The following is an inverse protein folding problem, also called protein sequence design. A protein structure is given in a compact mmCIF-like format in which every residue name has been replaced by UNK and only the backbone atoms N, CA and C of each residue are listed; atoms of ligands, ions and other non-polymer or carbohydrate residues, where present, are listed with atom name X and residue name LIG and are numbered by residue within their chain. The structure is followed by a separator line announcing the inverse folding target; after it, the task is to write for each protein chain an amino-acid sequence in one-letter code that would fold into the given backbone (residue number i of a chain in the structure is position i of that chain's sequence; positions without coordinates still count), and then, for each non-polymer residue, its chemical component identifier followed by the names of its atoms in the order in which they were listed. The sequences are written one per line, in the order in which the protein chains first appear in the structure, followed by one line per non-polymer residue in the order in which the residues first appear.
data_IF_428190111696
#
_entry.id   IF_428190111696
#
_cell.length_a   1.000
_cell.length_b   1.000
_cell.length_c   1.000
_cell.angle_alpha   90.00
_cell.angle_beta   90.00
_cell.angle_gamma   90.00
#
_symmetry.space_group_name_H-M   'P 1'
#
loop_
_entity.id
_entity.type
_entity.pdbx_description
1 polymer ?
#
# COMPACT_ATOMS: atom_id res chain seq x y z
N UNK A 1 3.13 -24.55 -64.81
CA UNK A 1 3.18 -24.68 -63.44
C UNK A 1 3.91 -23.31 -63.11
N UNK A 2 3.21 -21.98 -63.18
CA UNK A 2 3.80 -20.96 -62.68
C UNK A 2 2.68 -19.84 -61.74
N UNK A 3 1.35 -21.07 -61.79
CA UNK A 3 0.09 -20.34 -61.11
C UNK A 3 -0.39 -20.94 -59.43
N UNK A 4 0.85 -22.20 -59.24
CA UNK A 4 0.01 -22.78 -58.05
C UNK A 4 0.64 -22.44 -56.60
N UNK A 5 1.89 -21.45 -57.25
CA UNK A 5 2.75 -20.57 -55.66
C UNK A 5 2.16 -19.28 -55.62
N UNK A 6 1.47 -19.10 -56.12
CA UNK A 6 0.77 -17.58 -55.63
C UNK A 6 -0.85 -17.62 -55.36
N UNK A 7 -1.41 -19.10 -55.11
CA UNK A 7 -2.61 -19.31 -54.10
C UNK A 7 -2.24 -19.67 -52.52
N UNK A 8 -0.81 -20.26 -52.78
CA UNK A 8 -0.75 -20.79 -51.29
C UNK A 8 0.06 -19.20 -50.49
N UNK A 9 0.66 -17.94 -51.26
CA UNK A 9 0.72 -17.05 -50.69
C UNK A 9 -0.45 -16.53 -50.19
N UNK A 10 -1.61 -16.01 -51.12
CA UNK A 10 -2.78 -15.78 -50.31
C UNK A 10 -3.38 -16.33 -49.07
N UNK A 11 -3.16 -17.21 -49.00
CA UNK A 11 -3.98 -18.27 -47.40
C UNK A 11 -2.74 -18.21 -46.45
N UNK A 12 -1.87 -17.75 -46.53
CA UNK A 12 -1.07 -17.12 -45.35
C UNK A 12 -1.11 -15.65 -45.28
N UNK A 13 -1.90 -15.13 -45.40
CA UNK A 13 -2.08 -13.63 -44.83
C UNK A 13 -3.75 -13.26 -44.65
N UNK A 14 -4.12 -14.51 -44.14
CA UNK A 14 -5.71 -14.79 -43.75
C UNK A 14 -5.72 -15.08 -42.63
N UNK A 15 -4.39 -15.45 -41.76
CA UNK A 15 -4.02 -15.91 -40.48
C UNK A 15 -3.52 -14.45 -39.35
N UNK A 16 -4.81 -13.67 -39.47
CA UNK A 16 -5.26 -12.84 -38.46
C UNK A 16 -5.85 -13.52 -37.56
N UNK A 17 -5.72 -13.47 -36.67
CA UNK A 17 -6.25 -14.00 -35.54
C UNK A 17 -7.30 -14.24 -34.99
N UNK A 18 -8.31 -14.77 -35.37
CA UNK A 18 -9.51 -14.78 -35.55
C UNK A 18 -10.25 -15.20 -34.07
N UNK A 19 -10.28 -14.24 -33.36
CA UNK A 19 -10.75 -15.19 -32.07
C UNK A 19 -12.37 -15.94 -32.00
N UNK A 20 -12.17 -17.04 -32.03
CA UNK A 20 -13.71 -17.88 -32.39
C UNK A 20 -14.55 -17.28 -31.80
N UNK A 21 -15.78 -17.66 -32.65
CA UNK A 21 -17.10 -16.79 -32.48
C UNK A 21 -17.98 -16.57 -31.20
N UNK A 22 -17.49 -17.88 -30.21
CA UNK A 22 -17.51 -18.36 -28.89
C UNK A 22 -16.91 -17.28 -27.94
N UNK A 23 -15.90 -17.16 -27.95
CA UNK A 23 -14.64 -16.19 -27.72
C UNK A 23 -15.14 -14.86 -27.53
N UNK A 24 -15.48 -14.26 -28.55
CA UNK A 24 -16.07 -13.20 -28.98
C UNK A 24 -17.56 -12.56 -27.79
N UNK A 25 -17.91 -13.67 -28.08
CA UNK A 25 -19.46 -14.11 -27.50
C UNK A 25 -19.52 -13.59 -25.95
N UNK A 26 -18.31 -14.58 -25.56
CA UNK A 26 -17.84 -14.84 -24.32
C UNK A 26 -17.35 -13.51 -23.41
N UNK A 27 -16.09 -12.61 -24.55
CA UNK A 27 -15.72 -11.63 -24.08
C UNK A 27 -17.01 -10.15 -23.87
N UNK A 28 -17.65 -10.25 -24.82
CA UNK A 28 -19.07 -9.25 -24.55
C UNK A 28 -19.35 -9.72 -22.76
N UNK A 29 -20.22 -10.90 -22.89
CA UNK A 29 -20.43 -11.32 -21.71
C UNK A 29 -19.91 -10.70 -19.78
N UNK A 30 -18.22 -10.87 -19.82
CA UNK A 30 -17.80 -11.20 -19.05
C UNK A 30 -17.39 -9.65 -19.03
N UNK A 31 -17.41 -8.35 -20.03
CA UNK A 31 -17.63 -7.21 -19.39
C UNK A 31 -18.36 -6.81 -18.58
N UNK A 32 -17.81 -5.85 -17.88
CA UNK A 32 -18.59 -5.42 -16.04
C UNK A 32 -17.62 -6.07 -15.36
N UNK A 33 -17.72 -5.44 -13.88
CA UNK A 33 -17.05 -5.83 -12.50
C UNK A 33 -17.70 -7.09 -11.78
N UNK A 34 -16.88 -8.10 -11.34
CA UNK A 34 -16.91 -9.23 -11.00
C UNK A 34 -16.24 -9.19 -9.66
N UNK A 35 -16.74 -10.02 -8.34
CA UNK A 35 -16.52 -10.08 -7.45
C UNK A 35 -16.31 -11.74 -6.90
N UNK A 36 -15.14 -12.23 -6.29
CA UNK A 36 -15.02 -13.62 -5.39
C UNK A 36 -16.52 -13.53 -4.60
N UNK A 37 -16.61 -14.80 -4.72
CA UNK A 37 -17.79 -14.85 -3.50
C UNK A 37 -17.57 -15.66 -2.54
N UNK A 38 -16.45 -16.49 -2.54
CA UNK A 38 -16.25 -17.26 -1.31
C UNK A 38 -15.34 -16.46 -0.39
N UNK A 39 -14.87 -15.50 -1.11
CA UNK A 39 -13.72 -14.22 -0.24
C UNK A 39 -14.55 -13.77 0.32
N UNK A 40 -15.58 -13.82 1.17
CA UNK A 40 -16.45 -12.48 1.89
C UNK A 40 -15.71 -11.51 2.57
N UNK A 41 -14.35 -12.39 3.02
CA UNK A 41 -13.72 -11.03 3.88
C UNK A 41 -12.28 -10.62 2.94
N UNK A 42 -12.02 -11.11 1.57
CA UNK A 42 -11.18 -10.45 0.39
C UNK A 42 -11.40 -10.66 -0.42
N UNK A 43 -12.76 -9.97 -1.36
CA UNK A 43 -12.76 -10.77 -2.79
C UNK A 43 -11.98 -9.77 -3.41
N UNK A 44 -11.55 -10.59 -4.40
CA UNK A 44 -10.40 -10.12 -5.59
C UNK A 44 -11.99 -9.72 -6.75
N UNK A 45 -11.70 -8.57 -6.82
CA UNK A 45 -12.44 -7.88 -7.98
C UNK A 45 -11.61 -7.55 -9.14
N UNK A 46 -12.38 -8.07 -9.90
CA UNK A 46 -11.91 -7.90 -11.82
C UNK A 46 -12.78 -7.30 -12.40
N UNK A 47 -12.87 -6.10 -12.87
CA UNK A 47 -13.26 -5.13 -13.99
C UNK A 47 -12.87 -5.72 -15.27
N UNK A 48 -13.58 -6.37 -16.25
CA UNK A 48 -12.95 -6.42 -17.38
C UNK A 48 -14.23 -5.18 -18.32
N UNK A 49 -12.66 -4.41 -18.54
CA UNK A 49 -13.20 -3.50 -20.11
C UNK A 49 -12.70 -4.35 -21.27
N UNK A 50 -13.17 -4.11 -22.70
CA UNK A 50 -12.89 -4.40 -23.69
C UNK A 50 -10.89 -5.23 -24.44
N UNK A 51 -10.56 -4.41 -23.72
CA UNK A 51 -8.73 -4.90 -23.94
C UNK A 51 -8.15 -5.15 -22.39
N UNK A 52 -8.78 -4.71 -21.55
CA UNK A 52 -8.17 -4.25 -20.46
C UNK A 52 -9.27 -5.56 -19.18
N UNK A 53 -8.20 -6.28 -18.63
CA UNK A 53 -8.64 -6.43 -17.50
C UNK A 53 -8.00 -5.45 -16.24
N UNK A 54 -8.78 -5.09 -15.22
CA UNK A 54 -8.76 -4.49 -14.08
C UNK A 54 -8.72 -5.54 -12.97
N UNK A 55 -7.59 -6.00 -11.86
CA UNK A 55 -7.77 -6.29 -10.75
C UNK A 55 -7.44 -5.68 -9.57
N UNK A 56 -8.67 -5.19 -8.32
CA UNK A 56 -8.61 -4.30 -7.24
C UNK A 56 -7.31 -5.42 -6.30
N UNK A 57 -6.17 -6.52 -6.39
CA UNK A 57 -5.21 -6.76 -5.65
C UNK A 57 -4.44 -6.35 -6.66
N UNK A 58 -4.15 -5.54 -7.30
CA UNK A 58 -2.86 -5.32 -8.97
C UNK A 58 -2.32 -6.78 -9.38
N UNK A 59 -1.47 -6.16 -10.12
CA UNK A 59 -0.91 -7.61 -11.09
C UNK A 59 0.81 -6.99 -10.64
N UNK A 60 1.26 -7.40 -10.27
CA UNK A 60 2.72 -7.60 -9.84
C UNK A 60 3.70 -8.75 -10.52
N UNK A 61 5.15 -8.33 -10.94
CA UNK A 61 6.00 -9.18 -10.91
C UNK A 61 6.57 -9.63 -9.56
N UNK A 62 6.78 -10.74 -9.73
CA UNK A 62 7.62 -11.40 -8.33
C UNK A 62 8.85 -12.52 -8.04
N UNK A 63 9.30 -12.89 -6.85
CA UNK A 63 9.89 -14.80 -6.97
C UNK A 63 9.18 -15.10 -5.82
N UNK A 64 8.99 -16.23 -5.95
CA UNK A 64 9.01 -17.33 -5.07
C UNK A 64 10.03 -17.80 -4.09
N UNK A 65 9.93 -17.18 -3.03
CA UNK A 65 10.61 -17.52 -1.89
C UNK A 65 10.18 -19.50 -1.03
N UNK A 66 10.77 -19.35 -0.86
CA UNK A 66 10.74 -21.12 0.10
C UNK A 66 11.28 -20.68 1.29
N UNK A 67 10.39 -20.93 1.60
CA UNK A 67 9.74 -20.60 3.70
C UNK A 67 10.06 -21.99 4.48
N UNK A 68 11.35 -22.34 5.02
CA UNK A 68 11.47 -24.12 5.70
C UNK A 68 11.55 -25.16 5.59
N UNK A 69 11.21 -25.86 6.08
CA UNK A 69 11.34 -27.52 5.94
C UNK A 69 9.71 -28.08 4.80
N UNK A 70 9.02 -27.11 4.95
CA UNK A 70 7.42 -27.67 4.29
C UNK A 70 7.86 -26.50 3.14
N UNK A 71 7.49 -27.35 2.19
CA UNK A 71 7.52 -26.55 0.67
C UNK A 71 6.79 -25.40 -0.01
N UNK A 72 6.31 -24.71 1.84
CA UNK A 72 5.14 -23.30 1.31
C UNK A 72 5.90 -22.41 0.43
N UNK A 73 5.94 -21.76 -0.72
CA UNK A 73 6.46 -21.38 -1.76
C UNK A 73 5.38 -20.00 -1.55
N UNK A 74 5.92 -18.88 -0.65
CA UNK A 74 5.50 -17.40 -0.84
C UNK A 74 5.99 -16.56 -1.70
N UNK A 75 4.75 -16.30 -2.64
CA UNK A 75 5.19 -15.04 -3.62
C UNK A 75 5.59 -13.71 -2.90
N UNK A 76 6.87 -13.46 -3.50
CA UNK A 76 7.06 -12.05 -3.06
C UNK A 76 7.14 -11.31 -4.23
N UNK A 77 6.06 -9.96 -4.09
CA UNK A 77 6.11 -8.74 -5.45
C UNK A 77 7.51 -8.18 -5.35
N UNK A 78 8.10 -8.18 -6.68
CA UNK A 78 9.26 -7.25 -6.41
C UNK A 78 9.07 -5.97 -7.35
N UNK A 79 7.71 -6.14 -8.65
CA UNK A 79 7.69 -5.00 -9.08
C UNK A 79 6.44 -4.89 -9.26
N UNK A 80 5.30 -3.64 -9.18
CA UNK A 80 3.85 -3.69 -9.61
C UNK A 80 3.72 -3.19 -11.36
N UNK A 81 2.80 -3.56 -11.78
CA UNK A 81 2.17 -3.90 -13.03
C UNK A 81 1.56 -2.93 -13.38
N UNK A 82 0.47 -2.33 -12.57
CA UNK A 82 -0.47 -1.52 -12.63
C UNK A 82 -1.52 -2.48 -12.20
N UNK A 83 -2.86 -1.82 -11.85
CA UNK A 83 -4.18 -2.45 -11.68
C UNK A 83 -4.84 -3.30 -12.83
N UNK A 84 -4.57 -2.79 -14.38
CA UNK A 84 -4.85 -2.33 -15.36
C UNK A 84 -3.94 -3.30 -16.48
N UNK A 85 -4.09 -4.59 -17.07
CA UNK A 85 -3.43 -5.44 -17.71
C UNK A 85 -4.34 -5.77 -19.04
N UNK A 86 -3.17 -5.46 -20.14
CA UNK A 86 -4.01 -6.09 -21.09
C UNK A 86 -4.28 -7.17 -21.02
N UNK A 87 -5.34 -8.00 -21.84
CA UNK A 87 -6.23 -9.63 -21.75
C UNK A 87 -6.23 -9.79 -22.72
N UNK A 88 -6.69 -10.91 -23.36
CA UNK A 88 -7.52 -11.62 -24.37
C UNK A 88 -8.26 -12.73 -23.74
N UNK A 89 -9.74 -13.26 -24.24
CA UNK A 89 -10.03 -14.44 -24.33
C UNK A 89 -9.71 -15.67 -25.00
N UNK A 90 -9.05 -16.95 -25.10
CA UNK A 90 -8.94 -17.86 -25.96
C UNK A 90 -9.58 -19.18 -25.73
N UNK A 91 -10.06 -20.11 -26.20
CA UNK A 91 -10.57 -21.14 -25.61
C UNK A 91 -11.53 -21.37 -24.23
N UNK A 92 -12.23 -20.10 -23.97
CA UNK A 92 -12.57 -20.05 -22.59
C UNK A 92 -11.79 -19.25 -21.90
N UNK A 93 -10.40 -19.46 -21.95
CA UNK A 93 -9.65 -18.88 -20.99
C UNK A 93 -8.90 -17.52 -21.50
N UNK A 94 -9.25 -16.75 -20.02
CA UNK A 94 -8.75 -15.58 -19.94
C UNK A 94 -7.21 -15.72 -19.65
N UNK A 95 -6.38 -15.27 -20.68
CA UNK A 95 -5.16 -14.63 -20.84
C UNK A 95 -4.63 -13.33 -20.85
N UNK A 96 -3.61 -12.93 -19.66
CA UNK A 96 -3.08 -11.65 -19.33
C UNK A 96 -1.92 -11.30 -20.05
N UNK A 97 -1.52 -10.10 -20.26
CA UNK A 97 -0.31 -10.04 -20.65
C UNK A 97 0.74 -9.92 -19.78
N UNK A 98 1.82 -10.59 -19.38
CA UNK A 98 3.13 -9.62 -18.78
C UNK A 98 3.58 -8.77 -19.23
N UNK A 99 4.64 -8.12 -17.86
CA UNK A 99 5.50 -6.89 -18.37
C UNK A 99 6.31 -7.62 -19.59
N UNK A 100 6.50 -8.37 -20.20
CA UNK A 100 7.23 -9.03 -20.94
C UNK A 100 6.32 -9.34 -22.68
N UNK A 101 4.98 -8.93 -22.16
CA UNK A 101 3.94 -8.59 -23.33
C UNK A 101 3.35 -10.10 -24.09
N UNK A 102 3.85 -11.32 -23.30
CA UNK A 102 3.40 -12.80 -23.32
C UNK A 102 2.25 -13.21 -22.75
N UNK A 103 1.17 -13.70 -23.23
CA UNK A 103 -0.02 -14.44 -22.99
C UNK A 103 -0.02 -15.31 -22.15
N UNK A 104 -0.12 -14.94 -21.21
CA UNK A 104 -0.25 -16.17 -19.71
C UNK A 104 -1.60 -16.67 -19.43
N UNK A 105 -2.08 -18.07 -19.29
CA UNK A 105 -3.67 -18.04 -19.27
C UNK A 105 -3.49 -17.87 -17.19
N UNK A 106 -4.42 -17.06 -17.13
CA UNK A 106 -5.09 -16.85 -16.20
C UNK A 106 -6.16 -17.50 -15.39
N UNK A 107 -7.17 -17.63 -15.73
CA UNK A 107 -8.33 -18.75 -15.29
C UNK A 107 -8.83 -18.80 -16.51
N UNK A 108 -9.59 -20.52 -16.79
CA UNK A 108 -10.88 -20.78 -17.68
C UNK A 108 -12.01 -20.35 -16.98
N UNK A 109 -12.93 -19.85 -17.70
CA UNK A 109 -14.13 -19.52 -17.60
C UNK A 109 -14.81 -20.97 -17.89
N UNK A 110 -15.61 -21.52 -16.80
CA UNK A 110 -16.54 -22.58 -17.12
C UNK A 110 -17.77 -22.61 -16.92
N UNK A 111 -18.41 -21.65 -16.84
CA UNK A 111 -19.87 -21.00 -16.99
C UNK A 111 -20.16 -19.33 -16.70
N UNK A 112 -20.73 -18.67 -17.20
CA UNK A 112 -21.17 -17.53 -17.02
C UNK A 112 -22.41 -17.27 -16.99
N UNK A 113 -23.68 -16.24 -16.49
CA UNK A 113 -24.58 -15.80 -16.84
C UNK A 113 -24.82 -14.32 -16.46
N UNK A 114 -25.84 -13.71 -16.38
CA UNK A 114 -26.00 -12.03 -15.74
C UNK A 114 -25.30 -12.21 -14.24
N UNK A 115 -25.41 -12.80 -13.32
CA UNK A 115 -25.26 -12.55 -11.74
C UNK A 115 -24.05 -13.43 -11.55
N UNK A 116 -23.58 -14.17 -12.05
CA UNK A 116 -22.21 -15.34 -11.95
C UNK A 116 -21.40 -15.42 -13.19
N UNK A 117 -20.23 -15.71 -12.79
CA UNK A 117 -19.37 -16.49 -13.47
C UNK A 117 -18.35 -17.36 -12.83
N UNK A 118 -18.30 -18.63 -13.46
CA UNK A 118 -17.49 -19.95 -12.28
C UNK A 118 -16.26 -20.06 -13.15
N UNK A 119 -14.90 -19.62 -12.62
CA UNK A 119 -13.84 -19.88 -12.90
C UNK A 119 -12.94 -20.44 -12.35
N UNK A 120 -12.35 -21.49 -13.15
CA UNK A 120 -10.95 -22.23 -13.02
C UNK A 120 -9.57 -22.43 -13.21
N UNK A 121 -8.75 -21.72 -11.79
CA UNK A 121 -7.53 -20.96 -12.14
C UNK A 121 -6.58 -22.12 -12.88
N UNK A 122 -5.97 -21.80 -13.49
CA UNK A 122 -4.95 -22.33 -14.36
C UNK A 122 -3.11 -23.26 -13.73
N UNK A 123 -2.86 -22.45 -12.41
CA UNK A 123 -1.46 -22.51 -11.38
C UNK A 123 -2.08 -23.62 -10.06
N UNK A 124 -3.27 -23.36 -10.21
CA UNK A 124 -4.57 -24.06 -8.93
C UNK A 124 -5.69 -25.06 -9.59
N UNK A 125 -6.04 -25.67 -9.24
CA UNK A 125 -7.00 -26.50 -9.65
C UNK A 125 -8.31 -26.16 -9.03
N UNK A 126 -8.38 -25.21 -8.07
CA UNK A 126 -9.76 -24.61 -8.01
C UNK A 126 -10.43 -24.22 -8.51
N UNK A 127 -11.67 -24.10 -7.63
CA UNK A 127 -13.00 -23.13 -8.66
C UNK A 127 -13.02 -22.46 -7.93
N UNK A 128 -13.67 -21.05 -8.36
CA UNK A 128 -14.31 -20.01 -7.81
C UNK A 128 -15.67 -19.56 -8.45
N UNK A 129 -16.33 -18.78 -8.12
CA UNK A 129 -17.50 -18.38 -8.70
C UNK A 129 -17.51 -16.93 -8.03
N UNK A 130 -17.45 -16.12 -9.24
CA UNK A 130 -17.87 -14.88 -8.86
C UNK A 130 -19.28 -13.97 -9.31
N UNK A 131 -19.26 -13.10 -9.00
CA UNK A 131 -20.69 -12.38 -8.65
C UNK A 131 -19.88 -10.89 -9.36
N UNK A 132 -21.65 -10.58 -10.55
CA UNK A 132 -21.80 -9.33 -10.64
C UNK A 132 -21.40 -8.31 -9.51
N UNK A 133 -21.18 -7.20 -9.77
CA UNK A 133 -21.15 -6.23 -8.38
C UNK A 133 -21.49 -4.95 -9.53
N UNK A 134 -22.67 -4.58 -8.88
CA UNK A 134 -23.08 -2.90 -9.18
C UNK A 134 -22.24 -1.82 -8.75
N UNK A 135 -21.71 -1.52 -10.25
CA UNK A 135 -20.33 -0.01 -9.99
C UNK A 135 -21.51 1.21 -9.05
N UNK A 136 -21.80 1.42 -7.92
CA UNK A 136 -21.72 2.34 -7.37
C UNK A 136 -21.01 3.28 -6.93
N UNK A 137 -20.22 3.95 -8.13
CA UNK A 137 -19.64 5.16 -7.74
C UNK A 137 -20.09 5.42 -6.77
N UNK A 138 -18.46 5.29 -6.34
CA UNK A 138 -18.39 5.78 -4.24
C UNK A 138 -18.25 7.06 -4.71
N UNK A 139 -18.24 7.73 -3.66
CA UNK A 139 -17.83 9.41 -3.71
C UNK A 139 -16.36 9.27 -3.66
N UNK A 140 -15.59 9.99 -3.88
CA UNK A 140 -14.07 9.91 -3.90
C UNK A 140 -13.58 10.84 -2.29
N UNK A 141 -12.76 10.03 -1.27
CA UNK A 141 -12.77 10.76 -0.42
C UNK A 141 -11.49 12.09 -0.38
N UNK A 142 -12.41 13.06 0.25
CA UNK A 142 -11.37 13.95 0.39
C UNK A 142 -10.20 14.52 1.25
N UNK A 143 -9.16 14.53 0.70
CA UNK A 143 -7.84 13.72 1.94
C UNK A 143 -7.18 14.95 1.57
N UNK A 144 -5.89 15.06 1.88
CA UNK A 144 -4.74 16.02 1.78
C UNK A 144 -3.54 15.11 1.53
N UNK A 145 -3.33 14.38 2.76
CA UNK A 145 -2.18 13.42 3.33
C UNK A 145 -2.51 12.11 4.24
N UNK A 146 -1.84 10.82 3.91
CA UNK A 146 -2.47 9.75 4.57
C UNK A 146 -1.05 9.13 5.68
N UNK A 147 -1.23 9.15 6.76
CA UNK A 147 -0.04 8.50 7.26
C UNK A 147 -0.75 7.11 7.67
N UNK A 148 0.53 6.47 7.57
CA UNK A 148 0.11 5.17 7.85
C UNK A 148 2.00 4.37 8.70
N UNK A 149 1.43 3.99 9.33
CA UNK A 149 2.50 2.93 10.38
C UNK A 149 2.23 1.13 10.94
N UNK A 150 3.48 1.10 10.87
CA UNK A 150 2.99 -0.45 11.43
C UNK A 150 4.27 -0.58 12.83
N UNK A 151 3.40 -1.81 13.70
CA UNK A 151 5.04 -1.82 14.85
C UNK A 151 5.03 -3.35 14.38
N UNK A 152 6.36 -3.42 15.28
CA UNK A 152 6.96 -5.18 14.84
C UNK A 152 5.68 -6.04 15.63
N UNK A 153 5.73 -7.19 15.18
CA UNK A 153 5.03 -8.63 15.71
C UNK A 153 6.48 -9.59 16.27
N UNK A 154 6.03 -10.60 17.12
CA UNK A 154 6.77 -11.70 17.78
C UNK A 154 7.24 -12.51 15.56
N UNK A 155 8.17 -11.91 15.49
CA UNK A 155 8.71 -12.11 14.24
C UNK A 155 9.18 -11.71 12.90
N UNK A 156 9.33 -11.51 12.11
CA UNK A 156 9.41 -10.33 10.43
C UNK A 156 8.04 -9.46 10.37
N UNK A 157 7.48 -9.31 11.26
CA UNK A 157 6.56 -8.22 10.33
C UNK A 157 7.56 -6.95 10.31
N UNK A 158 7.11 -6.76 8.91
CA UNK A 158 7.47 -5.01 8.80
C UNK A 158 7.43 -4.23 9.16
N UNK A 159 8.27 -3.32 9.71
CA UNK A 159 8.00 -1.68 10.74
C UNK A 159 8.69 -0.56 9.92
N UNK A 160 7.06 -0.02 8.78
CA UNK A 160 7.61 1.12 7.99
C UNK A 160 6.38 1.90 8.73
N UNK A 161 6.73 2.98 8.12
CA UNK A 161 5.64 4.52 8.61
C UNK A 161 6.12 5.40 7.11
N UNK A 162 5.11 5.60 6.48
CA UNK A 162 4.26 5.90 5.34
C UNK A 162 3.87 7.44 5.59
N UNK A 163 3.75 8.44 4.72
CA UNK A 163 3.23 9.76 4.48
C UNK A 163 3.45 9.62 2.90
N UNK A 164 2.05 9.80 2.40
CA UNK A 164 1.48 10.28 1.16
C UNK A 164 1.03 11.26 1.12
N UNK A 165 0.92 12.13 0.11
CA UNK A 165 -0.05 13.14 -0.22
C UNK A 165 -0.53 13.17 -1.02
N UNK A 166 -1.44 13.74 -1.32
CA UNK A 166 -2.59 13.32 -2.42
C UNK A 166 -1.92 13.43 -3.64
N UNK A 167 -1.06 14.23 -4.25
CA UNK A 167 -0.26 14.12 -5.09
C UNK A 167 0.61 13.28 -5.34
N UNK A 168 0.34 12.28 -4.86
CA UNK A 168 1.20 10.90 -4.86
C UNK A 168 2.82 11.16 -4.43
N UNK A 169 2.81 12.19 -4.14
CA UNK A 169 4.65 12.29 -2.89
C UNK A 169 4.64 11.62 -1.68
N UNK A 170 5.46 10.66 -1.60
CA UNK A 170 5.65 9.86 -0.72
C UNK A 170 7.29 10.11 -0.08
N UNK A 171 6.89 9.94 1.63
CA UNK A 171 7.98 10.00 2.60
C UNK A 171 7.74 8.30 3.19
N UNK A 172 8.94 7.45 3.09
CA UNK A 172 9.07 6.01 3.42
C UNK A 172 10.29 6.10 4.40
N UNK A 173 9.95 5.69 5.45
CA UNK A 173 10.74 5.41 6.97
C UNK A 173 10.82 4.07 7.49
N UNK A 174 11.57 3.02 6.45
CA UNK A 174 11.85 1.85 6.97
C UNK A 174 12.54 1.26 7.74
N UNK A 175 12.18 0.68 9.13
CA UNK A 175 12.54 0.57 10.28
C UNK A 175 13.39 -0.76 10.51
N UNK A 176 12.69 -2.25 9.81
CA UNK A 176 12.93 -3.09 9.72
C UNK A 176 12.30 -3.97 8.70
N UNK A 177 12.70 -5.14 8.50
CA UNK A 177 11.81 -6.35 7.92
C UNK A 177 11.31 -5.98 6.41
N UNK A 178 11.66 -4.98 5.70
CA UNK A 178 11.39 -4.61 4.78
C UNK A 178 12.40 -4.68 3.27
N UNK A 179 13.41 -5.27 3.36
CA UNK A 179 14.48 -5.15 2.42
C UNK A 179 15.63 -4.31 2.41
N UNK A 180 15.13 -3.02 2.17
CA UNK A 180 15.82 -2.11 2.32
C UNK A 180 15.36 -0.90 3.49
N UNK A 181 16.47 -0.79 4.05
CA UNK A 181 16.13 -0.15 5.36
C UNK A 181 16.74 1.29 4.90
N UNK A 182 16.07 2.44 5.83
CA UNK A 182 16.58 4.01 5.73
C UNK A 182 15.40 4.44 5.55
N UNK A 183 15.46 6.60 5.22
CA UNK A 183 14.80 6.81 4.84
C UNK A 183 14.36 7.71 3.41
N UNK A 184 14.01 7.64 2.64
CA UNK A 184 13.71 8.12 1.90
C UNK A 184 12.24 8.74 1.51
N UNK A 185 12.42 10.16 0.61
CA UNK A 185 11.28 10.58 -0.11
C UNK A 185 11.11 10.24 -1.79
N UNK A 186 10.12 10.36 -2.03
CA UNK A 186 9.91 10.02 -3.84
C UNK A 186 8.88 10.50 -4.09
N UNK A 187 8.29 9.69 -5.50
CA UNK A 187 6.94 9.74 -6.00
C UNK A 187 6.21 8.23 -6.42
N UNK A 188 5.17 8.35 -6.26
CA UNK A 188 4.50 6.98 -6.37
C UNK A 188 4.02 7.29 -7.83
N UNK A 189 4.91 6.40 -8.61
CA UNK A 189 4.37 5.44 -9.95
C UNK A 189 2.89 5.91 -10.53
N UNK A 190 2.36 6.75 -11.49
CA UNK A 190 1.10 7.11 -11.99
C UNK A 190 -0.32 5.97 -11.94
N UNK A 191 0.26 5.14 -11.99
CA UNK A 191 -0.47 3.56 -12.53
C UNK A 191 -0.65 3.45 -10.63
N UNK A 192 0.34 3.07 -10.06
CA UNK A 192 0.73 2.93 -8.55
C UNK A 192 -0.59 4.35 -7.91
N UNK A 193 -0.28 5.35 -7.96
CA UNK A 193 -0.82 6.51 -7.23
C UNK A 193 -2.63 6.19 -7.60
N UNK A 194 -2.88 5.95 -8.97
CA UNK A 194 -4.29 5.79 -8.95
C UNK A 194 -4.87 4.90 -8.55
N UNK A 195 -4.36 3.83 -8.21
CA UNK A 195 -4.52 2.62 -7.91
C UNK A 195 -4.84 2.68 -5.94
N UNK A 196 -4.08 2.99 -5.36
CA UNK A 196 -3.50 3.70 -4.16
C UNK A 196 -5.40 4.78 -3.86
N UNK A 197 -5.24 5.47 -4.69
CA UNK A 197 -6.43 6.16 -4.64
C UNK A 197 -7.88 5.32 -4.98
N UNK A 198 -7.87 4.44 -5.72
CA UNK A 198 -9.16 3.52 -6.24
C UNK A 198 -9.10 2.95 -4.43
N UNK A 199 -8.11 2.45 -3.87
CA UNK A 199 -7.91 1.59 -2.67
C UNK A 199 -8.57 2.30 -1.14
N UNK A 200 -8.17 3.68 -1.37
CA UNK A 200 -8.53 4.58 -0.01
C UNK A 200 -10.14 5.11 -0.40
N UNK A 201 -10.69 5.15 -1.60
CA UNK A 201 -12.28 5.15 -2.15
C UNK A 201 -12.45 3.66 -1.77
N UNK A 202 -12.21 2.75 -1.80
CA UNK A 202 -12.72 1.16 -1.60
C UNK A 202 -13.04 0.96 0.16
N UNK A 203 -12.22 1.69 0.18
CA UNK A 203 -11.97 1.04 2.16
C UNK A 203 -12.90 1.97 2.66
N UNK A 204 -13.91 2.86 2.19
CA UNK A 204 -14.71 3.80 2.62
C UNK A 204 -14.04 4.54 4.27
N UNK A 205 -13.09 5.34 4.58
CA UNK A 205 -12.17 5.17 5.87
C UNK A 205 -12.70 5.74 6.92
N UNK A 206 -13.75 6.60 6.29
CA UNK A 206 -14.67 7.46 6.96
C UNK A 206 -16.06 6.89 7.83
N UNK A 207 -16.14 5.83 7.33
CA UNK A 207 -17.14 4.80 8.17
C UNK A 207 -16.66 3.62 9.26
N UNK A 208 -15.79 3.83 8.82
CA UNK A 208 -14.83 2.55 9.83
C UNK A 208 -15.01 3.08 11.19
N UNK A 209 -14.83 2.11 12.34
CA UNK A 209 -14.53 2.38 13.50
C UNK A 209 -13.35 3.23 13.76
N UNK A 210 -12.92 3.61 15.22
CA UNK A 210 -11.25 4.30 15.22
C UNK A 210 -10.08 3.23 16.19
N UNK A 211 -10.85 2.23 16.27
CA UNK A 211 -9.99 0.80 17.03
C UNK A 211 -10.75 0.02 16.61
N UNK A 212 -9.55 -1.15 16.22
CA UNK A 212 -10.06 -2.96 15.86
C UNK A 212 -9.30 -3.37 16.72
N UNK A 213 -9.88 -4.47 17.58
CA UNK A 213 -8.52 -5.30 18.79
C UNK A 213 -9.63 -5.91 18.91
N UNK A 214 -8.17 -7.40 19.02
CA UNK A 214 -8.44 -8.91 19.07
C UNK A 214 -7.33 -8.89 20.38
N UNK A 215 -7.91 -9.97 21.46
CA UNK A 215 -7.55 -9.98 22.88
C UNK A 215 -6.41 -11.36 22.59
N UNK A 216 -5.66 -11.26 21.60
CA UNK A 216 -4.17 -11.99 21.47
C UNK A 216 -3.20 -11.11 21.15
N UNK A 217 -2.00 -11.86 21.59
CA UNK A 217 -0.58 -10.90 22.08
C UNK A 217 0.15 -11.31 20.79
N UNK A 218 1.29 -10.27 20.74
CA UNK A 218 2.63 -10.97 19.51
C UNK A 218 2.11 -10.60 18.02
N UNK A 219 0.59 -9.63 18.02
CA UNK A 219 0.60 -9.44 16.23
C UNK A 219 0.59 -7.94 16.40
N UNK A 220 1.40 -7.49 15.27
CA UNK A 220 1.49 -6.20 14.63
C UNK A 220 -0.27 -5.06 14.95
N UNK A 221 0.28 -4.05 15.35
CA UNK A 221 -0.63 -2.84 15.29
C UNK A 221 -0.47 -1.98 14.62
N UNK A 222 -1.20 -1.49 13.41
CA UNK A 222 -1.55 -0.79 12.07
C UNK A 222 -2.17 0.90 12.57
N UNK A 223 -1.60 1.57 12.25
CA UNK A 223 -2.50 2.73 12.42
C UNK A 223 -2.41 3.71 11.58
N UNK A 224 -3.65 4.02 10.79
CA UNK A 224 -3.81 5.14 10.13
C UNK A 224 -4.55 6.30 10.54
N UNK A 225 -3.75 7.43 9.61
CA UNK A 225 -4.59 8.61 9.81
C UNK A 225 -4.75 9.45 8.69
N UNK A 226 -5.98 9.97 8.89
CA UNK A 226 -6.62 10.51 7.33
C UNK A 226 -6.48 12.35 7.89
N UNK A 227 -5.63 13.13 7.01
CA UNK A 227 -5.56 14.26 7.48
C UNK A 227 -6.20 15.26 5.91
N UNK A 228 -6.98 16.06 6.66
CA UNK A 228 -7.59 17.53 5.67
C UNK A 228 -7.60 18.40 6.10
N UNK A 229 -6.83 19.30 5.37
CA UNK A 229 -7.12 20.99 5.82
C UNK A 229 -6.54 21.07 7.37
N UNK A 230 -5.32 20.86 7.50
CA UNK A 230 -4.32 20.54 8.61
C UNK A 230 -4.91 20.29 9.85
N UNK A 231 -6.27 19.07 9.84
CA UNK A 231 -6.59 18.22 11.07
C UNK A 231 -6.82 16.70 10.40
N UNK A 232 -6.89 16.09 11.74
CA UNK A 232 -6.76 14.19 11.42
C UNK A 232 -8.14 14.26 11.29
N UNK A 233 -8.74 14.12 10.31
CA UNK A 233 -10.17 13.70 9.97
C UNK A 233 -10.70 12.51 10.42
N UNK A 234 -9.75 11.52 10.82
CA UNK A 234 -9.96 9.86 10.89
C UNK A 234 -8.54 9.45 11.74
N UNK A 235 -8.72 8.69 12.42
CA UNK A 235 -7.68 8.05 13.10
C UNK A 235 -8.33 5.95 13.39
N UNK A 236 -7.14 5.63 12.73
CA UNK A 236 -8.06 4.29 12.61
C UNK A 236 -6.65 3.58 13.24
N UNK A 237 -7.13 2.69 14.35
CA UNK A 237 -6.31 1.42 14.95
C UNK A 237 -6.57 0.04 14.79
N UNK A 238 -5.79 -0.54 14.35
CA UNK A 238 -6.05 -2.20 14.03
C UNK A 238 -4.85 -2.88 14.54
N UNK A 239 -5.40 -3.74 15.48
CA UNK A 239 -4.20 -4.52 16.42
C UNK A 239 -5.13 -5.97 16.81
N UNK A 240 -4.36 -6.64 15.68
CA UNK A 240 -4.05 -7.99 15.61
C UNK A 240 -6.04 -8.75 15.22
N UNK A 241 -6.54 -7.76 14.25
CA UNK A 241 -7.88 -7.51 13.86
C UNK A 241 -8.46 -8.00 12.52
N UNK A 242 -8.85 -9.17 12.12
CA UNK A 242 -9.15 -9.33 10.42
C UNK A 242 -10.26 -7.73 10.19
N UNK A 243 -9.83 -7.06 9.89
CA UNK A 243 -10.82 -5.54 8.97
C UNK A 243 -11.48 -6.00 7.82
N UNK A 244 -12.31 -5.37 7.44
CA UNK A 244 -12.63 -5.92 6.19
C UNK A 244 -12.36 -5.69 4.94
N UNK A 245 -12.23 -6.52 3.79
CA UNK A 245 -11.51 -6.85 2.46
C UNK A 245 -10.91 -5.41 1.85
N UNK A 246 -11.69 -4.15 2.13
CA UNK A 246 -11.17 -3.67 1.18
C UNK A 246 -10.20 -2.32 2.17
N UNK A 247 -10.13 -2.51 3.08
CA UNK A 247 -8.86 -1.91 4.25
C UNK A 247 -8.28 -3.04 3.91
N UNK A 248 -8.36 -3.90 4.25
CA UNK A 248 -6.89 -5.12 4.27
C UNK A 248 -6.33 -4.41 3.35
N UNK A 249 -6.92 -5.10 1.58
CA UNK A 249 -6.08 -4.18 0.63
C UNK A 249 -5.72 -2.90 0.48
N UNK A 250 -6.11 -1.76 1.32
CA UNK A 250 -5.59 -0.74 1.05
C UNK A 250 -4.45 -0.85 2.04
N UNK A 251 -4.20 -1.71 3.02
CA UNK A 251 -2.99 -1.52 4.31
C UNK A 251 -2.31 -2.62 3.21
N UNK A 252 -2.27 -3.49 2.49
CA UNK A 252 -1.11 -4.41 1.24
C UNK A 252 -0.68 -3.60 0.87
N UNK A 253 -1.59 -2.36 -0.25
CA UNK A 253 -0.82 -1.43 -1.23
C UNK A 253 -0.44 -0.36 -0.16
N UNK A 254 -0.31 0.51 0.98
CA UNK A 254 0.31 1.11 1.76
C UNK A 254 1.56 0.43 2.03
N UNK A 255 1.33 -0.53 2.85
CA UNK A 255 2.87 -1.68 2.65
C UNK A 255 3.91 -1.54 1.58
N UNK A 256 3.22 -1.57 0.41
CA UNK A 256 3.95 -1.99 -0.58
C UNK A 256 4.82 -0.38 -1.01
N UNK A 257 3.75 0.66 -0.82
CA UNK A 257 4.10 1.98 -1.63
C UNK A 257 5.03 2.57 -1.88
N UNK A 258 6.13 2.65 -0.23
CA UNK A 258 7.33 2.31 -0.35
C UNK A 258 8.78 2.15 -1.03
N UNK A 259 8.39 0.70 -1.28
CA UNK A 259 8.81 0.10 -2.23
C UNK A 259 8.79 0.23 -4.17
N UNK A 260 7.73 0.77 -4.04
CA UNK A 260 7.46 1.07 -5.17
C UNK A 260 7.06 2.69 -5.93
N UNK A 261 8.01 3.52 -4.61
CA UNK A 261 8.41 4.71 -5.39
C UNK A 261 8.92 4.77 -6.33
N UNK A 262 8.82 5.98 -7.31
CA UNK A 262 9.73 6.65 -8.34
C UNK A 262 10.98 7.25 -7.98
N UNK A 263 12.06 7.70 -8.51
CA UNK A 263 12.67 9.51 -8.27
C UNK A 263 13.31 8.82 -6.34
N UNK A 264 13.56 7.46 -5.87
CA UNK A 264 14.23 7.23 -4.74
C UNK A 264 14.78 8.19 -4.10
N UNK A 265 15.44 8.75 -3.07
CA UNK A 265 16.63 9.44 -2.62
C UNK A 265 16.62 9.62 -1.20
N UNK A 266 17.72 9.71 -0.77
CA UNK A 266 17.74 9.54 1.08
C UNK A 266 17.15 11.28 1.31
N UNK A 267 16.58 10.76 2.51
CA UNK A 267 15.54 11.67 2.86
C UNK A 267 15.82 11.95 4.52
N UNK A 268 15.93 13.36 5.13
CA UNK A 268 16.25 13.63 6.28
C UNK A 268 16.37 12.41 7.21
N UNK A 269 17.57 11.50 7.08
CA UNK A 269 17.87 9.73 7.35
C UNK A 269 18.57 9.86 8.97
N UNK A 270 19.76 10.99 9.32
CA UNK A 270 20.27 11.77 10.30
C UNK A 270 19.19 12.13 11.57
N UNK A 271 18.15 13.22 11.12
CA UNK A 271 17.03 13.17 11.97
C UNK A 271 16.30 12.64 12.15
N UNK A 272 15.40 11.83 11.65
CA UNK A 272 14.80 10.64 12.15
C UNK A 272 15.51 9.81 13.11
N UNK A 273 14.01 9.81 14.08
CA UNK A 273 14.12 9.37 15.07
C UNK A 273 13.21 7.96 15.21
N UNK A 274 13.22 6.95 16.06
CA UNK A 274 12.54 5.78 15.70
C UNK A 274 11.14 5.97 16.38
N UNK A 275 10.11 5.66 15.47
CA UNK A 275 8.78 5.74 16.23
C UNK A 275 8.33 5.02 17.39
N UNK A 276 8.91 4.00 17.78
CA UNK A 276 8.61 3.42 19.19
C UNK A 276 9.27 4.49 20.04
N UNK A 277 9.26 6.01 19.80
CA UNK A 277 9.29 6.65 21.22
C UNK A 277 8.20 7.03 21.23
N UNK A 278 7.95 7.01 22.70
CA UNK A 278 6.30 7.65 23.04
C UNK A 278 6.65 8.91 23.11
N UNK A 279 5.91 10.18 22.42
CA UNK A 279 5.91 11.41 22.75
C UNK A 279 5.16 11.87 23.97
N UNK A 280 5.38 12.16 25.11
CA UNK A 280 4.33 13.06 25.65
C UNK A 280 4.37 14.41 25.57
N UNK A 281 3.16 15.14 24.74
CA UNK A 281 2.94 16.29 25.33
C UNK A 281 1.53 16.71 26.11
N UNK A 282 1.95 17.20 27.03
CA UNK A 282 1.11 17.71 28.33
C UNK A 282 0.09 16.67 28.91
N UNK A 283 0.85 15.55 29.01
CA UNK A 283 0.07 13.98 29.89
C UNK A 283 -0.84 13.74 28.41
N UNK A 284 -0.99 14.07 27.34
CA UNK A 284 -1.54 13.28 26.06
C UNK A 284 0.20 12.80 25.17
N UNK A 285 0.13 11.35 25.22
CA UNK A 285 0.47 10.39 24.29
C UNK A 285 0.46 10.15 23.28
N UNK A 286 1.44 10.54 22.11
CA UNK A 286 1.14 10.79 20.85
C UNK A 286 1.23 8.82 20.20
N UNK A 287 0.31 8.76 19.45
CA UNK A 287 0.20 7.09 18.80
C UNK A 287 2.00 7.46 17.77
N UNK A 288 2.18 6.34 17.06
CA UNK A 288 3.26 6.56 16.08
C UNK A 288 3.22 7.16 14.94
N UNK A 289 1.67 6.95 14.36
CA UNK A 289 1.46 7.85 13.24
C UNK A 289 1.31 9.16 13.53
N UNK A 290 0.77 9.80 15.08
CA UNK A 290 1.10 11.12 15.31
C UNK A 290 2.51 11.30 15.83
N UNK A 291 3.32 10.27 15.96
CA UNK A 291 4.59 10.82 16.13
C UNK A 291 5.16 11.08 15.19
N UNK A 292 4.71 9.94 13.83
CA UNK A 292 5.48 10.40 12.56
C UNK A 292 4.86 11.33 11.91
N UNK A 293 3.92 11.62 12.07
CA UNK A 293 3.14 13.04 11.43
C UNK A 293 3.95 13.99 12.18
N UNK A 294 4.67 14.52 13.00
CA UNK A 294 4.96 15.48 13.90
C UNK A 294 6.08 15.23 13.47
N UNK A 295 6.97 14.53 13.06
CA UNK A 295 8.34 14.21 12.08
C UNK A 295 8.51 15.03 10.64
N UNK A 296 7.56 14.73 10.00
CA UNK A 296 7.08 15.03 9.08
C UNK A 296 7.04 16.37 8.69
N UNK A 297 5.77 17.03 9.66
CA UNK A 297 5.94 18.22 9.42
C UNK A 297 7.44 19.12 10.12
N UNK A 298 8.23 18.68 10.73
CA UNK A 298 9.37 19.28 11.06
C UNK A 298 10.42 19.52 10.01
N UNK A 299 10.53 18.02 9.35
CA UNK A 299 11.43 18.09 8.02
C UNK A 299 10.75 18.98 6.62
N UNK A 300 9.66 19.63 6.79
CA UNK A 300 8.89 20.38 6.08
C UNK A 300 9.61 21.75 6.18
N UNK A 301 10.50 21.90 7.22
CA UNK A 301 11.13 24.04 7.50
C UNK A 301 12.58 23.26 8.12
N UNK A 302 13.66 24.23 7.57
CA UNK A 302 14.79 24.03 7.35
C UNK A 302 15.14 24.27 9.04
N UNK A 303 15.89 23.44 9.54
CA UNK A 303 16.86 23.49 11.11
C UNK A 303 17.78 24.95 11.03
N UNK A 304 17.01 25.83 12.06
CA UNK A 304 17.51 26.93 12.16
C UNK A 304 17.36 27.43 13.52
N UNK A 305 18.82 27.68 14.12
CA UNK A 305 19.05 28.40 15.45
C UNK A 305 17.72 29.63 15.97
N UNK A 306 16.79 29.15 16.81
CA UNK A 306 16.11 29.96 17.16
C UNK A 306 15.77 29.80 18.50
N UNK A 307 15.23 31.14 19.09
CA UNK A 307 14.84 31.64 20.37
C UNK A 307 13.51 31.18 21.04
N UNK A 308 13.29 29.71 21.76
CA UNK A 308 11.76 29.50 22.18
C UNK A 308 11.22 30.27 23.06
N UNK A 309 10.13 31.04 23.50
CA UNK A 309 9.53 31.68 24.60
C UNK A 309 8.81 30.27 24.90
N UNK A 310 8.08 30.35 26.37
CA UNK A 310 7.54 29.63 26.95
C UNK A 310 7.60 28.09 26.57
N UNK A 311 9.39 27.81 26.77
CA UNK A 311 9.33 26.10 26.99
C UNK A 311 9.12 25.03 27.42
N UNK A 312 8.28 24.38 27.05
CA UNK A 312 8.04 23.23 27.75
C UNK A 312 9.18 21.88 27.34
N UNK A 313 8.97 21.03 27.94
CA UNK A 313 9.72 19.80 28.21
C UNK A 313 8.73 18.63 27.77
N UNK A 314 8.92 17.92 26.38
CA UNK A 314 8.29 16.71 26.34
C UNK A 314 8.92 15.17 26.96
N UNK A 315 8.44 14.63 27.22
CA UNK A 315 9.09 13.31 27.81
C UNK A 315 8.77 12.68 26.36
N UNK A 316 10.57 12.00 26.64
CA UNK A 316 10.34 10.29 25.37
C UNK A 316 11.06 9.42 26.22
N UNK A 317 9.99 8.47 26.04
CA UNK A 317 9.91 7.31 26.87
C UNK A 317 10.64 6.13 25.33
N UNK A 318 11.29 5.36 25.08
CA UNK A 318 11.88 4.59 24.20
C UNK A 318 11.56 2.90 24.90
N UNK A 319 11.17 2.78 23.24
CA UNK A 319 10.41 0.78 23.71
C UNK A 319 11.39 0.30 22.98
N UNK A 320 12.16 -0.31 23.06
CA UNK A 320 13.04 -1.44 22.19
C UNK A 320 12.46 -2.72 22.27
N UNK A 321 11.15 -3.12 21.28
CA UNK A 321 10.83 -4.02 21.22
C UNK A 321 11.48 -4.58 19.73
N UNK A 322 12.61 -5.95 20.85
CA UNK A 322 13.21 -6.32 19.25
C UNK A 322 13.43 -8.12 20.30
N UNK A 323 12.91 -9.07 19.77
CA UNK A 323 13.31 -10.54 20.00
C UNK A 323 14.02 -10.86 18.68
N UNK A 324 14.81 -10.73 18.52
CA UNK A 324 15.22 -11.79 16.98
C UNK A 324 17.14 -10.78 17.06
N UNK A 325 17.90 -12.29 16.17
CA UNK A 325 19.21 -12.10 15.94
C UNK A 325 19.51 -10.87 14.93
N UNK A 326 20.58 -9.91 15.23
CA UNK A 326 21.60 -9.16 14.13
C UNK A 326 20.75 -8.81 12.86
N UNK A 327 20.09 -7.75 12.70
CA UNK A 327 20.12 -7.16 10.96
C UNK A 327 19.89 -5.64 11.49
N UNK A 328 21.17 -5.79 11.09
CA UNK A 328 21.56 -4.12 11.19
C UNK A 328 20.76 -3.08 10.90
N UNK A 329 20.24 -2.22 12.12
CA UNK A 329 19.17 -1.28 12.40
C UNK A 329 19.14 -0.07 11.65
N UNK A 330 18.25 0.57 11.13
CA UNK A 330 19.06 1.83 10.89
C UNK A 330 19.01 2.13 12.23
N UNK A 331 20.25 3.04 12.66
CA UNK A 331 21.02 3.44 13.87
C UNK A 331 20.47 5.14 13.58
N UNK A 332 18.91 5.45 13.77
CA UNK A 332 18.68 6.78 13.87
C UNK A 332 19.52 7.23 15.55
N UNK A 333 19.68 8.56 15.19
CA UNK A 333 20.39 8.80 16.60
C UNK A 333 19.46 8.90 17.31
N UNK A 334 19.32 8.54 18.73
CA UNK A 334 18.75 8.23 19.63
C UNK A 334 18.49 9.48 19.94
N UNK A 335 16.87 10.37 19.99
CA UNK A 335 16.43 11.19 20.60
C UNK A 335 16.29 11.33 21.99
N UNK A 336 16.86 12.74 22.65
CA UNK A 336 17.65 12.75 23.92
C UNK A 336 16.09 13.04 24.99
N UNK A 337 16.02 14.16 23.81
CA UNK A 337 14.99 15.20 24.44
C UNK A 337 14.43 16.12 23.05
N UNK A 338 12.93 16.35 23.57
CA UNK A 338 12.16 17.45 22.87
C UNK A 338 11.70 18.72 23.43
N UNK A 339 11.79 19.97 23.00
CA UNK A 339 11.40 21.05 23.95
C UNK A 339 10.69 21.82 23.20
N UNK A 340 10.10 23.03 23.44
CA UNK A 340 9.33 23.80 22.66
C UNK A 340 7.76 23.96 22.89
N UNK A 341 7.43 25.11 22.18
CA UNK A 341 5.86 25.56 22.45
C UNK A 341 4.88 25.78 21.72
N UNK A 342 4.87 24.31 21.03
CA UNK A 342 3.99 23.71 19.99
C UNK A 342 4.24 24.33 18.72
N UNK A 343 5.00 25.61 18.67
CA UNK A 343 5.14 26.07 17.03
C UNK A 343 6.91 25.92 16.70
N UNK A 344 7.59 25.93 17.77
CA UNK A 344 9.12 26.10 17.54
C UNK A 344 9.57 25.09 18.45
N UNK A 345 10.05 24.23 17.86
CA UNK A 345 11.26 23.21 18.49
C UNK A 345 12.26 22.86 18.46
N UNK A 346 13.34 22.19 19.74
CA UNK A 346 14.27 22.19 20.30
C UNK A 346 14.54 20.19 20.13
N UNK A 347 15.32 19.79 19.08
CA UNK A 347 15.52 18.34 19.29
C UNK A 347 16.91 17.89 19.40
N UNK A 348 17.23 17.27 20.90
CA UNK A 348 18.67 17.59 21.03
C UNK A 348 18.92 15.65 20.99
N UNK A 349 19.99 15.02 20.27
CA UNK A 349 20.10 13.82 19.95
C UNK A 349 21.13 13.18 20.73
N UNK A 350 21.80 11.95 21.26
CA UNK A 350 22.61 11.20 21.67
C UNK A 350 24.01 11.39 21.59
N UNK A 351 24.44 12.25 20.40
CA UNK A 351 25.47 12.71 19.39
C UNK A 351 25.71 14.30 20.00
N UNK A 352 25.20 14.90 20.90
CA UNK A 352 24.44 16.23 21.34
C UNK A 352 24.14 17.11 19.62
N UNK A 353 24.08 16.65 19.03
CA UNK A 353 23.45 17.85 17.52
C UNK A 353 22.34 18.02 18.39
N UNK A 354 22.23 19.64 17.99
CA UNK A 354 21.08 20.25 18.20
C UNK A 354 20.11 20.60 16.87
N UNK A 355 18.36 20.61 16.59
CA UNK A 355 17.81 21.26 15.68
C UNK A 355 16.72 21.86 15.68
N UNK A 356 16.57 22.65 14.86
CA UNK A 356 15.60 23.60 15.95
C UNK A 356 14.75 23.61 15.01
N UNK A 357 13.80 23.98 14.57
CA UNK A 357 12.21 24.02 14.00
C UNK A 357 11.41 25.02 14.76
N UNK A 358 10.84 25.70 13.45
CA UNK A 358 9.49 26.83 13.71
C UNK A 358 8.78 26.41 12.51
N UNK A 359 7.57 25.83 12.83
CA UNK A 359 6.81 25.16 11.55
C UNK A 359 5.67 26.36 11.66
N UNK A 360 6.18 27.98 11.87
CA UNK A 360 4.96 28.75 11.94
C UNK A 360 3.28 28.60 11.98
N UNK A 361 2.76 27.33 12.96
CA UNK A 361 1.78 27.08 13.28
C UNK A 361 1.87 25.96 14.63
N UNK A 362 0.91 25.99 15.51
CA UNK A 362 1.06 25.47 16.62
C UNK A 362 0.78 23.72 16.29
N UNK A 363 1.68 23.09 16.20
CA UNK A 363 1.43 21.46 15.91
C UNK A 363 0.07 20.61 16.62
N UNK A 364 0.39 20.92 18.12
CA UNK A 364 -0.05 20.62 19.13
C UNK A 364 -2.04 21.09 18.92
N UNK A 365 -2.22 22.18 19.17
CA UNK A 365 -3.54 23.14 18.72
C UNK A 365 -3.98 22.37 17.31
N UNK A 366 -3.41 22.14 16.17
CA UNK A 366 -3.68 21.94 14.55
C UNK A 366 -4.29 20.54 14.73
N UNK A 367 -3.24 19.30 15.39
CA UNK A 367 -3.60 17.76 15.29
C UNK A 367 -3.98 17.24 16.43
N UNK A 368 -3.52 17.61 18.10
CA UNK A 368 -4.02 16.96 18.70
C UNK A 368 -4.94 17.22 19.87
N UNK A 369 -5.62 18.62 19.59
CA UNK A 369 -6.47 19.18 20.33
C UNK A 369 -7.62 19.17 19.03
#
# INVERSE_FOLDING_TARGET
MKYIYFFILILSFNSCKNNSEADNKLLEQIQDVWSTKMAVLDPVIYKFDQDSIYNNKGYYDGIYETYGIREHKKFIPTKFLGNSIKFNVKDSTVHYFDSISKPKPFFKILSINKEEMVIKYNNDSSLDTLGRRDNNTKTPLDYDQIIYTTSGCYGSCSIINIAIQKNGTIISANEAFNGKKGVFEGKLDKKFHQFLEQKINDAELLSLKDNYEEQITDQSEDLLLVIKKDKIIKSIRVYAYPMNPSYSSLELALTYSGSLMNNKKKYHESEYFPLLSLININGKQLSKAQTFLFWTELMKHPSNKISIKNQQTYKTEFYYYYFGEELGEINPCKLLSIKGNGQQFELTFENNQKHYYDLGYNFIQRYID
#
